data_IF_812304784560
#
_entry.id   IF_812304784560
#
_cell.length_a   1.000
_cell.length_b   1.000
_cell.length_c   1.000
_cell.angle_alpha   90.00
_cell.angle_beta   90.00
_cell.angle_gamma   90.00
#
_symmetry.space_group_name_H-M   'P 1'
#
loop_
_entity.id
_entity.type
_entity.pdbx_description
1 polymer ?
#
# COMPACT_ATOMS: atom_id res chain seq x y z
N UNK A 1 -20.23 -34.23 -49.18
CA UNK A 1 -18.89 -33.64 -49.56
C UNK A 1 -18.32 -32.63 -49.45
N UNK A 2 -16.89 -32.73 -48.71
CA UNK A 2 -16.53 -33.91 -48.00
C UNK A 2 -15.32 -33.67 -47.22
N UNK A 3 -14.40 -35.26 -46.80
CA UNK A 3 -14.04 -34.87 -45.47
C UNK A 3 -12.79 -34.30 -45.48
N UNK A 4 -11.67 -33.95 -44.33
CA UNK A 4 -10.58 -34.20 -44.18
C UNK A 4 -10.65 -33.84 -42.33
N UNK A 5 -9.97 -34.36 -41.71
CA UNK A 5 -9.55 -35.19 -40.85
C UNK A 5 -8.16 -34.83 -40.77
N UNK A 6 -8.65 -35.01 -38.77
CA UNK A 6 -7.86 -35.59 -37.52
C UNK A 6 -6.36 -34.61 -37.39
N UNK A 7 -5.93 -33.78 -36.63
CA UNK A 7 -5.16 -34.27 -35.41
C UNK A 7 -5.19 -33.47 -34.40
N UNK A 8 -5.13 -34.40 -32.60
CA UNK A 8 -4.92 -33.65 -31.98
C UNK A 8 -3.62 -33.70 -31.73
N UNK A 9 -2.51 -32.61 -31.19
CA UNK A 9 -1.95 -32.70 -30.59
C UNK A 9 -1.56 -32.36 -29.00
N UNK A 10 -1.08 -33.07 -28.12
CA UNK A 10 -1.27 -32.72 -26.61
C UNK A 10 0.33 -32.76 -27.15
N UNK A 11 0.95 -31.78 -26.39
CA UNK A 11 2.59 -31.44 -26.07
C UNK A 11 2.51 -30.45 -25.05
N UNK A 12 3.11 -30.82 -23.72
CA UNK A 12 3.33 -30.41 -22.44
C UNK A 12 3.97 -29.36 -22.16
N UNK A 13 2.88 -27.87 -21.69
CA UNK A 13 4.13 -27.03 -21.40
C UNK A 13 5.29 -27.22 -20.23
N UNK A 14 6.49 -27.26 -20.75
CA UNK A 14 7.90 -27.28 -19.59
C UNK A 14 7.63 -26.35 -19.12
N UNK A 15 7.64 -26.34 -17.85
CA UNK A 15 8.24 -25.52 -16.77
C UNK A 15 9.30 -25.68 -16.67
N UNK A 16 9.72 -24.62 -17.25
CA UNK A 16 11.59 -24.39 -17.54
C UNK A 16 11.80 -23.38 -16.14
N UNK A 17 12.20 -24.26 -15.57
CA UNK A 17 12.93 -23.77 -14.16
C UNK A 17 13.84 -22.47 -14.69
N UNK A 18 12.73 -21.72 -13.42
CA UNK A 18 13.63 -20.25 -13.34
C UNK A 18 14.54 -20.59 -12.36
N UNK A 19 15.57 -20.46 -13.23
CA UNK A 19 16.69 -20.54 -12.16
C UNK A 19 16.55 -19.43 -11.25
N UNK A 20 17.20 -19.70 -9.98
CA UNK A 20 17.06 -19.30 -8.61
C UNK A 20 18.06 -17.94 -9.19
N UNK A 21 17.24 -16.84 -8.59
CA UNK A 21 17.56 -15.17 -8.42
C UNK A 21 18.74 -15.31 -7.34
N UNK A 22 19.82 -14.94 -7.10
CA UNK A 22 20.48 -14.65 -6.26
C UNK A 22 19.82 -13.61 -5.02
N UNK A 23 19.20 -13.99 -4.01
CA UNK A 23 19.13 -13.42 -3.02
C UNK A 23 20.24 -13.09 -2.49
N UNK A 24 21.10 -11.79 -2.56
CA UNK A 24 22.29 -11.04 -2.11
C UNK A 24 21.43 -11.21 -0.73
N UNK A 25 21.72 -11.75 0.10
CA UNK A 25 21.76 -11.64 1.59
C UNK A 25 22.12 -10.11 1.74
N UNK A 26 21.44 -9.67 2.41
CA UNK A 26 21.86 -8.46 2.46
C UNK A 26 22.55 -8.31 4.26
N UNK A 27 23.96 -9.43 4.33
CA UNK A 27 24.61 -9.70 5.34
C UNK A 27 26.00 -8.22 5.44
N UNK A 28 25.31 -7.38 6.25
CA UNK A 28 26.47 -6.47 6.92
C UNK A 28 25.69 -5.08 7.30
N UNK A 29 25.36 -4.87 8.25
CA UNK A 29 25.09 -3.46 8.70
C UNK A 29 23.76 -3.84 10.26
N UNK A 30 24.34 -4.56 11.24
CA UNK A 30 24.27 -4.28 12.15
C UNK A 30 25.00 -3.44 13.52
N UNK A 31 25.12 -2.16 12.43
CA UNK A 31 25.52 -1.21 13.71
C UNK A 31 24.58 -0.09 13.04
N UNK A 32 23.30 -0.27 13.44
CA UNK A 32 22.34 0.85 12.28
C UNK A 32 22.01 1.32 13.50
N UNK A 33 22.77 3.05 13.47
CA UNK A 33 21.78 4.13 13.79
C UNK A 33 20.45 4.04 13.45
N UNK A 34 19.70 4.08 14.46
CA UNK A 34 18.24 4.20 14.10
C UNK A 34 17.67 5.26 14.14
N UNK A 35 17.41 5.61 12.57
CA UNK A 35 16.81 6.47 12.42
C UNK A 35 15.36 7.03 13.27
N UNK A 36 15.58 8.61 13.43
CA UNK A 36 14.51 8.97 13.74
C UNK A 36 14.13 10.34 13.83
N UNK A 37 12.71 10.88 13.34
CA UNK A 37 12.51 12.31 13.18
C UNK A 37 11.43 12.38 13.99
N UNK A 38 11.81 13.58 15.01
CA UNK A 38 11.01 14.19 15.64
C UNK A 38 10.40 15.38 15.37
N UNK A 39 9.21 15.80 15.56
CA UNK A 39 9.20 17.35 15.03
C UNK A 39 8.16 18.01 15.94
N UNK A 40 8.96 19.13 16.71
CA UNK A 40 8.50 20.04 18.29
C UNK A 40 7.06 19.98 17.55
N UNK A 41 5.81 20.12 18.81
CA UNK A 41 4.48 20.24 17.81
C UNK A 41 4.24 21.91 18.15
N UNK A 42 4.82 22.81 19.09
CA UNK A 42 5.00 23.83 19.52
C UNK A 42 5.72 25.03 18.61
N UNK A 43 6.73 24.61 18.77
CA UNK A 43 8.13 24.82 17.64
C UNK A 43 8.10 24.89 15.97
N UNK A 44 7.62 23.83 16.11
CA UNK A 44 8.36 23.37 14.91
C UNK A 44 9.63 22.32 14.58
N UNK A 45 9.67 22.74 15.36
CA UNK A 45 11.77 22.20 15.45
C UNK A 45 11.76 20.84 14.73
N UNK A 46 13.03 20.73 13.95
CA UNK A 46 12.84 18.95 13.50
C UNK A 46 13.94 18.60 14.04
N UNK A 47 14.21 17.60 15.15
CA UNK A 47 15.35 17.16 15.36
C UNK A 47 15.17 15.41 14.52
N UNK A 48 16.58 15.59 13.95
CA UNK A 48 16.98 14.07 13.22
C UNK A 48 17.67 13.44 13.56
N UNK A 49 17.70 12.28 14.22
CA UNK A 49 19.26 11.27 14.66
C UNK A 49 19.21 10.13 13.21
N UNK A 50 20.29 10.00 13.30
CA UNK A 50 20.92 9.06 12.08
C UNK A 50 20.24 8.86 10.69
N UNK A 51 19.97 10.17 9.97
CA UNK A 51 20.35 10.40 8.65
C UNK A 51 22.04 10.52 8.16
N UNK A 52 21.50 9.66 6.68
CA UNK A 52 23.20 10.15 6.03
C UNK A 52 23.05 11.63 5.75
N UNK A 53 24.44 11.56 5.22
CA UNK A 53 24.82 13.23 4.72
C UNK A 53 25.23 12.49 3.19
N UNK A 54 25.01 13.79 2.32
CA UNK A 54 25.71 14.15 1.03
C UNK A 54 25.16 13.29 -0.01
N UNK A 55 24.12 13.01 -0.26
CA UNK A 55 23.37 11.74 -1.18
C UNK A 55 23.83 11.87 -2.17
N UNK A 56 24.24 12.89 -2.90
CA UNK A 56 24.76 12.72 -4.70
C UNK A 56 26.09 12.30 -4.78
N UNK A 57 26.70 12.23 -3.23
CA UNK A 57 28.10 11.04 -3.09
C UNK A 57 27.65 9.77 -2.93
N UNK A 58 26.50 9.28 -2.52
CA UNK A 58 25.91 7.78 -2.73
C UNK A 58 25.16 7.32 -3.66
N UNK A 59 24.47 8.19 -4.66
CA UNK A 59 23.14 7.77 -5.22
C UNK A 59 23.53 8.99 -6.65
N UNK A 60 22.98 8.70 -7.64
CA UNK A 60 22.71 8.79 -8.72
C UNK A 60 21.13 9.10 -9.17
N UNK A 61 20.73 9.94 -9.67
CA UNK A 61 19.16 10.17 -9.89
C UNK A 61 19.06 10.02 -11.35
N UNK A 62 18.31 9.17 -11.70
CA UNK A 62 17.84 9.13 -13.06
C UNK A 62 16.36 9.57 -13.39
N UNK A 63 15.50 8.81 -14.03
CA UNK A 63 14.66 9.32 -14.51
C UNK A 63 13.21 9.43 -13.69
N UNK A 64 12.59 10.33 -13.62
CA UNK A 64 11.19 10.98 -12.99
C UNK A 64 10.52 9.47 -13.29
N UNK A 65 9.86 9.15 -11.60
CA UNK A 65 9.09 7.79 -12.25
C UNK A 65 7.57 8.03 -11.35
N UNK A 66 7.35 9.37 -10.54
CA UNK A 66 6.29 10.43 -9.72
C UNK A 66 6.14 11.29 -9.71
N UNK A 67 5.15 12.33 -9.72
CA UNK A 67 4.93 13.57 -9.20
C UNK A 67 4.09 13.81 -8.10
N UNK A 68 4.15 14.31 -6.83
CA UNK A 68 3.61 14.80 -6.06
C UNK A 68 3.45 16.10 -6.06
N UNK A 69 2.48 17.09 -4.98
CA UNK A 69 2.75 18.74 -4.93
C UNK A 69 3.67 19.02 -4.78
N UNK A 70 4.47 18.93 -3.72
CA UNK A 70 6.19 19.48 -3.59
C UNK A 70 7.39 18.27 -3.26
N UNK A 71 6.64 16.77 -4.28
CA UNK A 71 7.88 16.20 -3.97
C UNK A 71 7.78 15.27 -5.71
N UNK A 72 9.15 14.99 -5.98
CA UNK A 72 9.31 14.13 -7.05
C UNK A 72 10.01 12.90 -6.76
N UNK A 73 9.15 12.24 -7.51
CA UNK A 73 10.23 10.53 -7.06
C UNK A 73 10.63 10.16 -8.03
N UNK A 74 12.28 9.49 -8.30
CA UNK A 74 13.27 9.55 -9.05
C UNK A 74 13.28 7.93 -8.74
N UNK A 75 13.65 7.53 -10.29
CA UNK A 75 14.74 6.17 -10.08
C UNK A 75 16.43 6.55 -9.69
N UNK A 76 17.22 5.98 -9.02
CA UNK A 76 18.01 6.26 -8.45
C UNK A 76 19.01 4.99 -8.68
N UNK A 77 20.07 5.26 -8.54
CA UNK A 77 20.86 4.24 -8.62
C UNK A 77 21.88 4.20 -7.29
N UNK A 78 22.08 3.64 -6.89
CA UNK A 78 23.16 2.48 -5.59
C UNK A 78 24.79 3.27 -6.18
N UNK A 79 25.89 4.15 -6.42
CA UNK A 79 26.51 4.27 -6.74
C UNK A 79 28.14 3.08 -6.44
N UNK A 80 27.83 2.31 -5.45
CA UNK A 80 28.70 2.20 -5.04
C UNK A 80 28.23 0.44 -5.35
N UNK A 81 26.89 -0.30 -5.51
CA UNK A 81 27.03 -1.44 -6.28
C UNK A 81 26.00 -1.79 -7.64
N UNK A 82 25.64 -0.28 -7.97
CA UNK A 82 24.64 -0.54 -8.95
C UNK A 82 22.92 -0.80 -8.96
N UNK A 83 22.58 -0.91 -7.63
CA UNK A 83 21.22 -1.41 -7.42
C UNK A 83 20.55 -0.46 -7.72
N UNK A 84 19.04 -0.45 -7.85
CA UNK A 84 18.34 0.67 -8.52
C UNK A 84 17.38 0.59 -7.20
N UNK A 85 16.66 2.13 -6.85
CA UNK A 85 16.13 2.55 -5.82
C UNK A 85 15.11 3.53 -6.44
N UNK A 86 14.03 4.26 -5.31
CA UNK A 86 13.35 5.01 -5.47
C UNK A 86 13.68 6.02 -4.71
N UNK A 87 13.70 7.17 -4.78
CA UNK A 87 14.15 8.26 -4.33
C UNK A 87 13.26 9.45 -4.60
N UNK A 88 11.91 9.62 -3.23
CA UNK A 88 11.47 10.81 -3.39
C UNK A 88 12.01 11.85 -2.60
N UNK A 89 12.46 13.19 -3.08
CA UNK A 89 12.97 14.19 -3.17
C UNK A 89 11.87 15.53 -2.31
N UNK A 90 12.12 15.81 -1.32
CA UNK A 90 10.79 16.61 -0.97
C UNK A 90 11.50 17.89 -0.92
N UNK A 91 10.89 19.50 -1.27
CA UNK A 91 11.24 20.24 -1.05
C UNK A 91 11.64 20.96 0.06
N UNK A 92 12.46 21.16 1.17
CA UNK A 92 12.24 21.87 2.56
C UNK A 92 11.61 22.98 2.74
N UNK A 93 12.01 24.01 1.89
CA UNK A 93 11.26 25.45 2.08
C UNK A 93 10.02 25.58 1.82
N UNK A 94 9.23 24.29 0.87
CA UNK A 94 8.20 24.25 0.90
C UNK A 94 7.15 23.33 1.91
N UNK A 95 7.64 22.90 2.93
CA UNK A 95 7.19 22.36 3.92
C UNK A 95 6.45 23.16 4.98
N UNK A 96 5.20 23.34 5.46
CA UNK A 96 4.80 23.78 6.81
C UNK A 96 4.79 22.73 7.98
N UNK A 97 4.67 23.57 9.02
CA UNK A 97 4.82 22.16 10.03
C UNK A 97 4.34 20.97 10.34
N UNK A 98 2.80 21.05 9.27
CA UNK A 98 2.13 19.91 9.19
C UNK A 98 2.38 18.36 8.32
N UNK A 99 2.73 19.35 7.21
CA UNK A 99 3.58 18.38 5.84
C UNK A 99 5.06 17.69 6.47
N UNK A 100 5.53 18.41 7.71
CA UNK A 100 6.50 18.14 8.35
C UNK A 100 6.38 16.77 9.12
N UNK A 101 5.31 17.08 10.00
CA UNK A 101 4.74 15.89 11.18
C UNK A 101 4.29 14.70 10.47
N UNK A 102 3.79 15.15 8.84
CA UNK A 102 3.44 13.95 7.91
C UNK A 102 4.24 13.13 7.28
N UNK A 103 5.63 13.59 7.35
CA UNK A 103 6.77 13.18 6.28
C UNK A 103 7.68 12.65 7.82
N UNK A 104 7.48 12.86 8.72
CA UNK A 104 8.22 12.35 10.08
C UNK A 104 7.74 11.05 10.42
N UNK A 105 6.32 11.43 10.43
CA UNK A 105 5.97 10.34 10.65
C UNK A 105 5.44 8.96 9.57
N UNK A 106 5.53 9.00 8.69
CA UNK A 106 6.06 8.38 6.64
C UNK A 106 7.66 7.59 7.22
N UNK A 107 8.68 8.25 7.28
CA UNK A 107 9.88 8.20 7.52
C UNK A 107 9.83 6.75 9.06
N UNK A 108 9.84 7.69 10.03
CA UNK A 108 9.79 6.67 11.42
C UNK A 108 8.97 5.14 11.32
N UNK A 109 7.64 5.58 10.25
CA UNK A 109 7.42 3.81 10.19
C UNK A 109 7.66 2.95 9.69
N UNK A 110 8.56 3.90 8.78
CA UNK A 110 9.14 2.70 7.56
C UNK A 110 10.22 2.42 8.12
N UNK A 111 11.13 3.35 8.95
CA UNK A 111 12.65 2.51 9.77
C UNK A 111 12.30 1.61 10.29
N UNK A 112 10.91 1.61 11.40
CA UNK A 112 10.42 0.53 12.29
C UNK A 112 9.99 -0.66 11.85
N UNK A 113 9.05 -0.57 10.76
CA UNK A 113 8.47 -2.02 9.95
C UNK A 113 9.64 -2.68 9.04
N UNK A 114 9.43 -3.90 9.42
CA UNK A 114 10.07 -4.84 8.73
C UNK A 114 9.63 -6.43 7.85
N UNK A 115 8.76 -6.12 7.11
CA UNK A 115 7.83 -6.95 6.79
C UNK A 115 7.72 -7.39 4.94
N UNK A 116 7.71 -8.59 4.31
CA UNK A 116 8.29 -8.68 2.88
C UNK A 116 7.25 -7.91 1.51
N UNK A 117 5.78 -7.55 2.35
CA UNK A 117 4.62 -6.60 1.56
C UNK A 117 4.71 -5.33 2.39
N UNK A 118 5.46 -4.86 3.32
CA UNK A 118 5.68 -3.24 3.12
C UNK A 118 6.76 -2.35 2.73
N UNK A 119 6.48 -1.44 2.24
CA UNK A 119 7.88 -0.91 1.59
C UNK A 119 9.05 -0.81 2.89
N UNK A 120 10.59 -0.84 1.93
CA UNK A 120 12.00 -0.95 2.34
C UNK A 120 11.88 0.53 2.55
N UNK A 121 12.30 1.04 3.77
CA UNK A 121 13.49 2.00 3.67
C UNK A 121 14.99 1.97 3.86
N UNK A 122 15.43 2.43 2.93
CA UNK A 122 16.82 2.02 2.87
C UNK A 122 17.79 3.09 3.47
N UNK A 123 16.99 4.14 3.30
CA UNK A 123 18.07 5.80 3.62
C UNK A 123 17.03 6.64 3.86
N UNK A 124 17.73 7.60 4.53
CA UNK A 124 17.17 9.17 4.66
C UNK A 124 18.47 10.12 4.32
N UNK A 125 18.20 11.36 3.92
CA UNK A 125 19.35 12.14 3.78
C UNK A 125 18.27 13.57 3.93
N UNK A 126 18.89 14.24 4.59
CA UNK A 126 18.54 15.68 5.05
C UNK A 126 19.56 16.96 4.47
N UNK A 127 19.27 17.01 3.00
CA UNK A 127 20.46 18.32 3.07
C UNK A 127 20.09 19.87 3.08
N UNK A 128 20.45 20.92 2.66
CA UNK A 128 20.20 22.26 3.31
C UNK A 128 18.33 22.51 2.50
N UNK A 129 18.29 22.12 1.53
CA UNK A 129 16.76 22.22 0.36
C UNK A 129 16.16 21.16 0.24
N UNK A 130 16.21 20.13 0.56
CA UNK A 130 15.74 18.54 0.26
C UNK A 130 15.80 17.66 1.27
N UNK A 131 14.86 16.75 1.52
CA UNK A 131 15.12 15.63 2.27
C UNK A 131 14.92 14.91 0.71
N UNK A 132 15.75 13.55 1.06
CA UNK A 132 15.62 12.20 0.30
C UNK A 132 15.11 11.27 0.89
N UNK A 133 14.16 10.38 0.67
CA UNK A 133 13.39 8.93 1.15
C UNK A 133 13.87 8.73 -0.04
N UNK A 134 15.10 7.40 0.50
CA UNK A 134 15.15 6.44 -0.23
C UNK A 134 14.78 4.74 -0.07
N UNK A 135 13.95 4.58 -1.00
CA UNK A 135 13.21 2.90 -0.88
C UNK A 135 13.45 1.86 -1.89
N UNK A 136 13.06 1.20 -2.15
CA UNK A 136 13.22 -0.15 -2.75
C UNK A 136 12.18 0.41 -4.39
N UNK A 137 12.97 0.09 -5.08
CA UNK A 137 12.04 0.64 -6.62
C UNK A 137 11.62 -1.16 -6.71
N UNK A 138 10.13 -0.52 -7.22
CA UNK A 138 9.12 -1.74 -7.19
C UNK A 138 8.40 -1.76 -8.53
N UNK A 139 9.00 -2.57 -9.33
CA UNK A 139 8.70 -2.34 -10.66
C UNK A 139 7.60 -3.68 -10.82
N UNK A 140 6.41 -2.55 -10.42
CA UNK A 140 4.90 -2.89 -10.11
C UNK A 140 3.97 -2.25 -10.50
N UNK A 141 4.13 -0.90 -10.75
CA UNK A 141 3.22 0.34 -10.85
C UNK A 141 2.06 -0.10 -9.10
N UNK A 142 1.13 0.76 -9.09
CA UNK A 142 -0.12 0.81 -8.17
C UNK A 142 -0.79 -0.32 -8.19
N UNK A 143 -1.04 -1.28 -7.16
CA UNK A 143 -1.59 -2.51 -6.91
C UNK A 143 -2.96 -2.10 -7.89
N UNK A 144 -3.67 -0.86 -7.36
CA UNK A 144 -4.99 -0.69 -7.68
C UNK A 144 -5.16 -0.61 -9.05
N UNK A 145 -3.69 0.02 -9.64
CA UNK A 145 -4.14 0.29 -11.17
C UNK A 145 -4.17 -1.00 -12.21
N UNK A 146 -3.44 -1.61 -11.66
CA UNK A 146 -2.67 -3.32 -12.14
C UNK A 146 -4.71 -3.98 -11.77
N UNK A 147 -4.96 -3.62 -10.51
CA UNK A 147 -6.45 -4.25 -10.07
C UNK A 147 -7.59 -3.74 -11.20
N UNK A 148 -7.66 -2.75 -11.83
CA UNK A 148 -8.44 -2.24 -12.65
C UNK A 148 -8.11 -2.65 -14.66
N UNK A 149 -6.45 -2.64 -14.74
CA UNK A 149 -6.03 -3.06 -15.90
C UNK A 149 -6.29 -4.24 -16.23
N UNK A 150 -6.54 -5.49 -15.09
CA UNK A 150 -7.07 -6.93 -15.05
C UNK A 150 -8.32 -6.48 -15.91
N UNK A 151 -8.34 -7.14 -16.87
CA UNK A 151 -9.67 -7.41 -17.54
C UNK A 151 -10.61 -9.09 -16.60
N UNK A 152 -9.60 -9.68 -16.16
CA UNK A 152 -10.21 -10.90 -15.24
C UNK A 152 -9.58 -11.15 -13.75
N UNK A 153 -9.96 -11.15 -13.09
CA UNK A 153 -9.91 -11.06 -11.65
C UNK A 153 -10.85 -12.85 -11.00
N UNK A 154 -9.72 -13.80 -10.32
CA UNK A 154 -10.94 -14.84 -10.10
C UNK A 154 -10.57 -14.45 -8.12
N UNK A 155 -11.77 -15.25 -8.39
CA UNK A 155 -11.80 -15.27 -6.61
C UNK A 155 -10.35 -15.94 -5.87
N UNK A 156 -10.09 -16.41 -6.53
CA UNK A 156 -8.58 -17.34 -5.87
C UNK A 156 -7.35 -16.22 -5.61
N UNK A 157 -7.28 -15.40 -6.91
CA UNK A 157 -6.53 -14.21 -7.05
C UNK A 157 -7.01 -13.36 -5.61
N UNK A 158 -8.33 -12.86 -5.81
CA UNK A 158 -8.93 -11.47 -4.28
C UNK A 158 -8.24 -12.83 -3.23
N UNK A 159 -8.71 -13.67 -3.26
CA UNK A 159 -8.31 -14.25 -1.74
C UNK A 159 -7.10 -13.99 -1.39
N UNK A 160 -5.55 -14.46 -2.62
CA UNK A 160 -4.34 -14.21 -2.03
C UNK A 160 -3.94 -13.06 -1.84
N UNK A 161 -4.46 -11.83 -2.08
CA UNK A 161 -4.13 -10.52 -2.49
C UNK A 161 -5.30 -10.22 -0.78
N UNK A 162 -6.18 -10.42 -0.60
CA UNK A 162 -6.50 -10.31 0.65
C UNK A 162 -6.06 -10.83 1.82
N UNK A 163 -5.50 -11.77 1.47
CA UNK A 163 -4.94 -12.53 3.06
C UNK A 163 -3.70 -11.40 2.84
N UNK A 164 -2.82 -11.50 2.02
CA UNK A 164 -1.21 -10.76 2.03
C UNK A 164 -1.88 -9.04 2.96
N UNK A 165 -2.76 -8.46 2.27
CA UNK A 165 -3.08 -7.30 2.81
C UNK A 165 -3.39 -7.58 4.23
N UNK A 166 -4.14 -8.50 4.37
CA UNK A 166 -4.81 -9.01 6.20
C UNK A 166 -3.61 -9.42 6.92
N UNK A 167 -2.60 -9.85 6.44
CA UNK A 167 -1.07 -10.61 7.29
C UNK A 167 -0.31 -9.13 7.36
N UNK A 168 -0.33 -8.37 6.29
CA UNK A 168 0.41 -6.77 6.32
C UNK A 168 -0.10 -5.75 7.20
N UNK A 169 -1.41 -5.89 7.24
CA UNK A 169 -2.24 -4.49 8.30
C UNK A 169 -1.56 -5.47 9.69
N UNK A 170 -2.04 -6.73 9.51
CA UNK A 170 -1.87 -7.36 11.23
C UNK A 170 -0.65 -7.19 12.03
N UNK A 171 0.71 -7.31 11.04
CA UNK A 171 1.71 -6.86 11.58
C UNK A 171 2.40 -5.55 11.83
N UNK A 172 1.10 -4.62 11.43
CA UNK A 172 1.63 -3.16 11.37
C UNK A 172 0.79 -2.47 12.59
N UNK A 173 -0.11 -3.68 12.86
CA UNK A 173 -1.10 -3.26 13.56
C UNK A 173 -0.56 -3.76 15.21
N UNK A 174 0.30 -5.05 15.36
CA UNK A 174 0.72 -5.16 16.73
C UNK A 174 1.83 -4.38 16.69
N UNK A 175 2.72 -3.85 15.42
CA UNK A 175 3.61 -2.75 15.97
C UNK A 175 3.21 -1.61 16.54
N UNK A 176 2.04 -1.10 16.71
CA UNK A 176 1.37 0.05 16.87
C UNK A 176 1.04 0.96 15.99
N UNK A 177 1.29 1.23 15.09
CA UNK A 177 1.14 1.58 13.39
C UNK A 177 -0.10 0.98 12.74
N UNK A 178 -1.60 2.04 12.97
CA UNK A 178 -2.08 2.24 11.98
C UNK A 178 -2.12 2.72 10.20
N UNK A 179 -1.82 2.10 8.84
CA UNK A 179 -1.62 1.85 7.84
C UNK A 179 -2.13 3.71 7.75
N UNK A 180 -3.60 3.67 7.72
CA UNK A 180 -4.20 5.53 7.35
C UNK A 180 -4.09 5.20 6.14
N UNK A 181 -3.56 5.07 5.26
CA UNK A 181 -3.31 5.72 3.82
C UNK A 181 -3.61 4.45 3.01
N UNK A 182 -4.62 3.53 3.46
CA UNK A 182 -4.48 2.44 2.34
C UNK A 182 -5.36 2.80 1.14
N UNK A 183 -5.34 3.43 0.06
CA UNK A 183 -5.75 4.03 -0.75
C UNK A 183 -7.43 4.27 -0.12
N UNK A 184 -7.33 5.91 -0.05
CA UNK A 184 -8.90 6.53 0.24
C UNK A 184 -9.90 6.13 0.11
N UNK A 185 -10.48 4.75 -0.04
CA UNK A 185 -12.26 4.92 0.45
C UNK A 185 -12.56 5.41 1.36
N UNK A 186 -12.55 6.68 2.04
CA UNK A 186 -13.33 6.92 3.53
C UNK A 186 -14.27 6.01 3.96
N UNK A 187 -13.95 5.50 5.11
CA UNK A 187 -14.06 5.16 6.06
C UNK A 187 -15.35 6.00 6.80
N UNK A 188 -16.38 5.55 7.45
CA UNK A 188 -17.64 6.60 7.93
C UNK A 188 -17.23 7.39 9.08
N UNK A 189 -16.18 6.86 9.71
CA UNK A 189 -14.88 7.74 10.82
C UNK A 189 -14.61 8.97 9.88
N UNK A 190 -14.00 8.74 9.00
CA UNK A 190 -13.67 9.97 8.20
C UNK A 190 -13.60 11.17 8.01
N UNK A 191 -15.17 10.70 8.28
CA UNK A 191 -16.41 11.87 7.66
C UNK A 191 -16.79 12.20 8.94
N UNK A 192 -16.22 11.96 9.98
CA UNK A 192 -16.15 12.92 11.41
C UNK A 192 -15.55 13.15 11.39
N UNK A 193 -14.93 14.60 11.80
CA UNK A 193 -14.40 14.99 12.11
C UNK A 193 -13.37 14.84 13.40
N UNK A 194 -13.97 14.34 14.73
CA UNK A 194 -14.19 14.90 16.02
C UNK A 194 -13.40 13.04 16.56
N UNK A 195 -13.62 11.96 15.69
CA UNK A 195 -13.63 10.91 16.23
C UNK A 195 -11.57 10.66 16.03
N UNK A 196 -10.71 9.73 16.38
CA UNK A 196 -9.19 9.88 16.74
C UNK A 196 -9.36 8.30 15.83
N UNK A 197 -9.31 8.42 14.82
CA UNK A 197 -8.75 7.22 13.52
C UNK A 197 -7.87 6.62 14.27
N UNK A 198 -8.17 5.15 14.19
CA UNK A 198 -8.12 4.24 14.87
C UNK A 198 -7.08 2.76 13.51
N UNK A 199 -6.72 1.60 14.14
CA UNK A 199 -6.64 0.69 12.94
C UNK A 199 -7.37 -0.09 12.51
N UNK A 200 -8.78 0.06 13.05
CA UNK A 200 -9.94 -0.40 12.56
C UNK A 200 -10.07 0.46 10.99
N UNK A 201 -9.57 1.75 10.95
CA UNK A 201 -10.04 2.26 9.79
C UNK A 201 -9.15 1.20 8.28
N UNK A 202 -7.97 0.47 8.48
CA UNK A 202 -7.31 -0.17 7.46
C UNK A 202 -8.25 -1.75 6.78
N UNK A 203 -9.28 -1.85 8.48
CA UNK A 203 -9.98 -2.82 7.87
C UNK A 203 -11.59 -2.90 6.90
N UNK A 204 -11.55 -1.62 7.27
CA UNK A 204 -12.82 -0.90 6.17
C UNK A 204 -12.38 -0.99 4.94
N UNK A 205 -11.16 -0.22 4.76
CA UNK A 205 -10.44 -0.18 3.47
C UNK A 205 -10.18 -1.37 2.69
N UNK A 206 -9.85 -2.52 3.31
CA UNK A 206 -9.57 -3.94 2.76
C UNK A 206 -10.99 -4.49 2.69
N UNK A 207 -11.97 -4.20 3.24
CA UNK A 207 -13.40 -4.72 3.11
C UNK A 207 -13.71 -3.83 1.42
N UNK A 208 -13.51 -2.95 1.44
CA UNK A 208 -13.79 -1.94 0.09
C UNK A 208 -13.15 -2.77 -1.07
N UNK A 209 -11.94 -3.03 -0.66
CA UNK A 209 -10.55 -3.76 -1.91
C UNK A 209 -11.29 -4.92 -2.47
N UNK A 210 -11.86 -5.44 -0.80
CA UNK A 210 -12.00 -7.03 -1.35
C UNK A 210 -13.66 -7.04 -2.00
N UNK A 211 -14.21 -6.08 -1.87
CA UNK A 211 -15.56 -5.74 -2.56
C UNK A 211 -15.28 -5.65 -4.24
N UNK A 212 -14.39 -4.35 -4.73
CA UNK A 212 -13.96 -4.26 -5.83
C UNK A 212 -13.38 -5.66 -6.26
N UNK A 213 -12.95 -6.62 -5.56
CA UNK A 213 -12.16 -7.74 -6.49
C UNK A 213 -12.60 -8.31 -6.67
N UNK A 214 -13.78 -8.41 -6.20
CA UNK A 214 -14.97 -9.55 -6.41
C UNK A 214 -16.24 -8.83 -7.20
N UNK A 215 -16.17 -8.01 -7.58
CA UNK A 215 -17.00 -7.21 -8.14
C UNK A 215 -17.21 -6.28 -9.39
N UNK A 216 -15.42 -5.87 -9.90
CA UNK A 216 -15.48 -4.91 -10.44
C UNK A 216 -15.77 -3.35 -10.00
N UNK A 217 -16.87 -3.38 -8.70
CA UNK A 217 -16.74 -1.94 -9.10
C UNK A 217 -16.99 -1.61 -7.39
N UNK A 218 -17.29 -0.41 -7.05
CA UNK A 218 -17.11 0.07 -5.51
C UNK A 218 -18.31 -0.23 -4.42
N UNK A 219 -18.34 -0.63 -3.92
CA UNK A 219 -19.70 -0.67 -2.15
C UNK A 219 -20.32 0.17 -2.54
N UNK A 220 -20.20 1.36 -2.24
CA UNK A 220 -20.38 2.77 -2.03
C UNK A 220 -20.02 3.70 -3.73
N UNK A 221 -21.64 3.93 -4.04
CA UNK A 221 -21.30 4.79 -4.97
C UNK A 221 -22.46 5.77 -5.24
N UNK A 222 -22.75 7.12 -5.38
CA UNK A 222 -23.57 8.19 -5.53
C UNK A 222 -23.32 8.76 -6.64
N UNK A 223 -23.65 9.20 -7.42
CA UNK A 223 -23.41 10.59 -8.16
C UNK A 223 -23.13 11.65 -7.81
N UNK A 224 -24.16 12.12 -6.08
CA UNK A 224 -24.45 13.07 -5.84
C UNK A 224 -23.55 12.40 -4.16
N UNK A 225 -22.33 13.50 -4.03
CA UNK A 225 -21.51 13.30 -2.95
C UNK A 225 -21.84 13.54 -1.58
N UNK A 226 -23.01 14.35 -0.69
CA UNK A 226 -23.58 14.11 0.31
C UNK A 226 -24.18 12.66 0.10
N UNK A 227 -25.18 11.73 -1.07
CA UNK A 227 -25.68 10.79 -0.78
C UNK A 227 -24.65 9.50 -0.46
N UNK A 228 -23.33 9.60 -1.48
CA UNK A 228 -22.53 8.86 -0.93
C UNK A 228 -21.56 8.81 -0.33
N UNK A 229 -21.97 9.83 0.87
CA UNK A 229 -21.55 9.90 2.33
C UNK A 229 -22.71 9.56 3.17
N UNK A 230 -24.09 9.73 2.67
CA UNK A 230 -24.86 9.17 3.63
C UNK A 230 -24.82 7.58 3.71
N UNK A 231 -24.61 6.70 2.47
CA UNK A 231 -24.62 5.74 2.20
C UNK A 231 -23.09 5.29 3.32
N UNK A 232 -21.83 5.87 3.05
CA UNK A 232 -21.23 4.96 3.64
C UNK A 232 -21.40 5.37 5.39
N UNK A 233 -22.28 6.54 5.84
CA UNK A 233 -22.27 6.22 7.32
C UNK A 233 -23.45 5.90 7.74
N UNK A 234 -24.15 5.41 6.69
CA UNK A 234 -25.52 4.36 7.13
C UNK A 234 -25.01 2.63 6.45
N UNK A 235 -23.53 2.52 6.27
CA UNK A 235 -22.88 0.78 5.68
C UNK A 235 -24.07 0.60 4.62
N UNK A 236 -24.82 1.62 3.68
CA UNK A 236 -25.46 0.76 2.81
C UNK A 236 -25.34 0.47 1.47
N UNK A 237 -24.65 -0.74 1.42
CA UNK A 237 -23.90 -1.11 0.30
C UNK A 237 -24.73 -2.86 0.35
N UNK A 238 -25.05 -3.45 -1.38
CA UNK A 238 -26.00 -4.46 -1.58
C UNK A 238 -24.88 -5.25 -2.71
N UNK A 239 -25.12 -6.45 -2.31
CA UNK A 239 -24.35 -7.77 -3.25
C UNK A 239 -25.36 -8.05 -4.91
N UNK A 240 -25.45 -6.89 -5.57
CA UNK A 240 -26.21 -6.84 -6.40
C UNK A 240 -25.66 -6.32 -7.38
N UNK A 241 -26.06 -6.10 -8.83
CA UNK A 241 -26.83 -7.08 -9.14
C UNK A 241 -26.50 -8.63 -9.16
N UNK A 242 -27.16 -9.91 -9.24
CA UNK A 242 -26.55 -11.38 -8.77
C UNK A 242 -25.70 -11.51 -9.68
N UNK A 243 -25.49 -11.10 -11.28
CA UNK A 243 -24.80 -11.82 -12.25
C UNK A 243 -23.22 -11.70 -11.81
N UNK A 244 -23.39 -10.20 -11.05
CA UNK A 244 -21.53 -9.84 -10.14
C UNK A 244 -21.64 -10.78 -9.11
N UNK A 245 -22.28 -11.53 -8.55
CA UNK A 245 -22.17 -11.93 -7.29
C UNK A 245 -23.04 -13.54 -6.85
N UNK A 246 -23.48 -13.92 -7.60
CA UNK A 246 -23.96 -15.36 -7.52
C UNK A 246 -22.99 -16.26 -7.71
N UNK A 247 -21.80 -16.29 -8.17
CA UNK A 247 -20.81 -16.96 -8.64
C UNK A 247 -19.39 -16.80 -7.03
N UNK A 248 -19.85 -15.92 -6.44
CA UNK A 248 -19.25 -15.40 -5.14
C UNK A 248 -19.70 -16.21 -3.71
N UNK A 249 -18.72 -16.98 -3.42
CA UNK A 249 -19.09 -17.57 -2.18
C UNK A 249 -20.17 -16.98 -1.08
N UNK A 250 -20.76 -17.63 -0.18
CA UNK A 250 -21.08 -16.80 0.99
C UNK A 250 -20.62 -16.37 2.06
N UNK A 251 -19.07 -17.14 1.99
CA UNK A 251 -18.34 -16.97 3.24
C UNK A 251 -17.30 -15.68 3.09
N UNK A 252 -17.43 -15.74 1.80
CA UNK A 252 -16.49 -13.82 1.12
C UNK A 252 -17.26 -12.97 0.77
N UNK A 253 -18.57 -13.36 0.85
CA UNK A 253 -19.73 -11.78 1.44
C UNK A 253 -19.59 -11.88 2.51
N UNK A 254 -20.09 -12.75 3.84
CA UNK A 254 -19.94 -12.89 4.95
C UNK A 254 -18.85 -12.02 5.58
N UNK A 255 -17.52 -12.20 4.89
CA UNK A 255 -16.22 -11.81 5.30
C UNK A 255 -15.82 -10.15 4.88
N UNK A 256 -16.41 -9.77 3.96
CA UNK A 256 -17.07 -8.45 3.27
C UNK A 256 -18.10 -7.52 4.68
N UNK A 257 -19.24 -8.36 4.87
CA UNK A 257 -20.37 -7.76 5.53
C UNK A 257 -19.28 -7.07 7.14
N UNK A 258 -18.48 -8.21 7.71
CA UNK A 258 -17.57 -8.28 9.13
C UNK A 258 -16.68 -7.02 8.58
N UNK A 259 -15.95 -6.81 7.55
CA UNK A 259 -15.44 -5.97 7.21
C UNK A 259 -16.08 -4.24 7.68
N UNK A 260 -16.95 -4.30 6.88
CA UNK A 260 -17.49 -3.05 6.21
C UNK A 260 -18.63 -2.79 7.61
N UNK A 261 -18.24 -2.96 8.80
CA UNK A 261 -19.40 -2.47 9.64
C UNK A 261 -18.92 -1.11 10.22
N UNK A 262 -20.06 -0.53 10.18
CA UNK A 262 -20.59 0.95 10.40
C UNK A 262 -19.31 1.36 11.72
N UNK A 263 -19.81 0.84 12.64
CA UNK A 263 -19.42 0.85 14.21
C UNK A 263 -17.82 0.18 14.24
N UNK A 264 -16.62 0.95 14.44
CA UNK A 264 -15.22 0.14 14.23
C UNK A 264 -14.95 -0.79 15.09
N UNK A 265 -16.16 -0.42 16.16
CA UNK A 265 -15.66 -2.08 17.62
C UNK A 265 -16.28 -2.94 16.76
N UNK A 266 -16.98 -3.31 15.87
CA UNK A 266 -18.02 -4.44 15.56
C UNK A 266 -17.09 -4.68 14.15
N UNK A 267 -16.14 -4.46 13.73
CA UNK A 267 -15.69 -4.82 12.98
C UNK A 267 -14.49 -5.64 13.46
N UNK A 268 -14.33 -6.63 12.44
CA UNK A 268 -13.46 -7.95 12.37
C UNK A 268 -12.37 -7.59 12.73
N UNK A 269 -11.83 -7.99 14.14
CA UNK A 269 -9.78 -8.41 14.26
C UNK A 269 -9.89 -10.03 14.60
N UNK A 270 -10.61 -10.80 14.50
CA UNK A 270 -10.50 -11.94 15.17
C UNK A 270 -10.16 -12.97 14.56
N UNK A 271 -8.98 -13.24 13.69
CA UNK A 271 -7.88 -13.83 12.27
C UNK A 271 -7.48 -15.35 12.65
N UNK A 272 -8.43 -15.85 14.06
CA UNK A 272 -7.89 -17.48 15.18
C UNK A 272 -9.11 -18.14 14.83
N UNK A 273 -10.09 -18.08 14.15
CA UNK A 273 -10.35 -19.45 14.15
C UNK A 273 -10.44 -20.07 12.30
#
# INVERSE_FOLDING_TARGET
MGCCGSRIVNEPDEFDDVGDIPHVHAEDADVAVKLSIDVDPSTKAVLIVGASSDFHLKYTLGDVIGKGGFSIVYKAVLKASGVEYAVKCIQRDKLDGDDLARMAAEVNALAQLKHPNILHLFDFFAEEHFYYIVTEYLQGGELFQRLIEKTYYTQQDAKNVVRTLLETIQYCHAKGFAHRDLKVYLAPEILHLDTPYGKECDIWSIGVITFMLLSGCPPFYDENVGQLYSKIKCGQYAFEPAYYWSHVSHDAKHLISCMLQVYPSDRYYDMCS
#
